data_IF_334263602419
#
_entry.id   IF_334263602419
#
_cell.length_a   1.000
_cell.length_b   1.000
_cell.length_c   1.000
_cell.angle_alpha   90.00
_cell.angle_beta   90.00
_cell.angle_gamma   90.00
#
_symmetry.space_group_name_H-M   'P 1'
#
loop_
_entity.id
_entity.type
_entity.pdbx_description
1 polymer ?
#
# COMPACT_ATOMS: atom_id res chain seq x y z
N UNK A 1 -1.23 -13.49 -66.06
CA UNK A 1 0.15 -14.50 -65.54
C UNK A 1 0.03 -14.22 -64.17
N UNK A 2 -0.62 -14.56 -63.17
CA UNK A 2 -0.38 -14.18 -61.58
C UNK A 2 0.40 -14.66 -61.33
N UNK A 3 1.15 -13.13 -60.37
CA UNK A 3 2.51 -13.32 -60.06
C UNK A 3 2.12 -13.83 -58.53
N UNK A 4 2.42 -14.73 -57.69
CA UNK A 4 1.99 -15.28 -56.46
C UNK A 4 2.72 -15.12 -55.50
N UNK A 5 2.36 -13.86 -54.84
CA UNK A 5 3.11 -13.71 -53.70
C UNK A 5 3.51 -14.59 -52.69
N UNK A 6 4.63 -14.78 -52.75
CA UNK A 6 5.13 -16.12 -52.10
C UNK A 6 5.39 -15.28 -50.55
N UNK A 7 5.02 -15.49 -49.59
CA UNK A 7 5.25 -15.13 -47.56
C UNK A 7 5.89 -16.29 -47.78
N UNK A 8 7.48 -15.45 -46.96
CA UNK A 8 8.61 -15.82 -46.71
C UNK A 8 8.28 -16.99 -45.62
N UNK A 9 8.10 -18.36 -46.46
CA UNK A 9 7.85 -19.31 -45.14
C UNK A 9 9.12 -19.09 -44.13
N UNK A 10 8.60 -18.85 -42.72
CA UNK A 10 9.47 -19.04 -41.52
C UNK A 10 10.04 -20.34 -41.24
N UNK A 11 11.88 -20.30 -41.10
CA UNK A 11 12.35 -21.39 -41.32
C UNK A 11 12.89 -21.71 -39.28
N UNK A 12 13.02 -22.68 -39.19
CA UNK A 12 13.35 -23.06 -38.06
C UNK A 12 14.37 -22.07 -37.27
N UNK A 13 15.15 -21.65 -38.00
CA UNK A 13 16.00 -21.14 -38.16
C UNK A 13 15.71 -19.28 -37.36
N UNK A 14 15.18 -19.01 -38.14
CA UNK A 14 14.37 -17.95 -37.57
C UNK A 14 13.45 -17.77 -37.26
N UNK A 15 13.05 -19.23 -36.66
CA UNK A 15 12.39 -19.04 -35.45
C UNK A 15 13.31 -18.85 -34.10
N UNK A 16 14.15 -20.00 -34.16
CA UNK A 16 15.21 -19.80 -33.46
C UNK A 16 16.25 -18.38 -33.30
N UNK A 17 15.96 -17.62 -33.96
CA UNK A 17 16.53 -16.41 -34.20
C UNK A 17 15.70 -15.57 -33.48
N UNK A 18 14.35 -15.25 -33.59
CA UNK A 18 13.20 -14.80 -32.68
C UNK A 18 13.12 -14.88 -31.73
N UNK A 19 13.33 -16.11 -30.96
CA UNK A 19 12.98 -16.59 -29.57
C UNK A 19 14.04 -16.22 -28.57
N UNK A 20 15.22 -16.05 -29.33
CA UNK A 20 16.52 -15.96 -28.44
C UNK A 20 16.48 -14.31 -28.55
N UNK A 21 15.64 -13.16 -29.10
CA UNK A 21 15.93 -12.00 -28.89
C UNK A 21 15.06 -11.66 -28.20
N UNK A 22 13.28 -12.24 -27.87
CA UNK A 22 12.73 -12.29 -26.96
C UNK A 22 12.73 -12.56 -25.91
N UNK A 23 13.58 -13.67 -25.61
CA UNK A 23 13.81 -13.80 -24.28
C UNK A 23 15.26 -13.36 -23.59
N UNK A 24 15.62 -12.34 -24.22
CA UNK A 24 16.67 -11.52 -23.87
C UNK A 24 15.92 -10.20 -22.59
N UNK A 25 14.93 -9.54 -23.68
CA UNK A 25 13.88 -8.33 -23.10
C UNK A 25 12.95 -9.01 -21.77
N UNK A 26 12.49 -10.46 -21.78
CA UNK A 26 11.87 -10.69 -20.72
C UNK A 26 12.67 -11.19 -19.60
N UNK A 27 13.88 -11.84 -19.77
CA UNK A 27 14.74 -11.67 -18.90
C UNK A 27 15.22 -10.72 -18.49
N UNK A 28 15.16 -8.99 -18.70
CA UNK A 28 16.02 -7.87 -18.82
C UNK A 28 15.49 -7.58 -17.05
N UNK A 29 16.00 -7.04 -15.99
CA UNK A 29 15.59 -7.19 -14.44
C UNK A 29 14.47 -5.53 -14.44
N UNK A 30 14.50 -4.69 -15.63
CA UNK A 30 14.19 -3.12 -16.39
C UNK A 30 12.45 -3.65 -16.04
N UNK A 31 12.06 -4.50 -16.53
CA UNK A 31 10.59 -5.09 -16.50
C UNK A 31 10.29 -6.03 -15.00
N UNK A 32 11.75 -5.64 -14.02
CA UNK A 32 10.63 -5.79 -12.47
C UNK A 32 10.11 -4.34 -12.17
N UNK A 33 8.45 -4.64 -12.04
CA UNK A 33 7.81 -3.95 -11.64
C UNK A 33 7.86 -4.27 -9.95
N UNK A 34 8.46 -3.59 -9.27
CA UNK A 34 8.62 -3.36 -8.16
C UNK A 34 7.06 -2.61 -6.79
N UNK A 35 6.46 -3.32 -6.30
CA UNK A 35 5.45 -2.70 -6.04
C UNK A 35 5.81 -1.45 -5.32
N UNK A 36 5.73 -0.45 -6.07
CA UNK A 36 5.78 0.92 -5.36
C UNK A 36 4.50 1.15 -4.55
N UNK A 37 3.83 0.64 -3.43
CA UNK A 37 2.76 1.17 -2.85
C UNK A 37 3.26 1.74 -1.55
N UNK A 38 3.60 2.57 -1.61
CA UNK A 38 3.64 3.64 -0.36
C UNK A 38 2.43 3.23 0.58
N UNK A 39 2.70 3.51 1.96
CA UNK A 39 1.68 3.68 2.66
C UNK A 39 1.68 5.43 2.88
N UNK A 40 0.69 5.73 3.07
CA UNK A 40 0.23 6.82 2.41
C UNK A 40 -0.40 7.46 3.95
N UNK A 41 -0.63 6.80 4.71
CA UNK A 41 -0.88 7.35 6.39
C UNK A 41 -0.82 6.00 7.27
N UNK A 42 0.44 6.50 8.30
CA UNK A 42 0.91 6.02 9.25
C UNK A 42 -0.25 5.85 10.75
N UNK A 43 -1.03 4.38 10.94
CA UNK A 43 -2.04 3.64 11.42
C UNK A 43 -1.15 3.61 13.11
N UNK A 44 -1.85 3.68 14.20
CA UNK A 44 -1.48 3.19 15.15
C UNK A 44 -2.61 2.41 16.14
N UNK A 45 -1.65 1.24 16.30
CA UNK A 45 -2.95 0.05 17.42
C UNK A 45 -2.87 0.57 18.39
N UNK A 46 -3.55 1.15 19.59
CA UNK A 46 -3.40 1.39 20.71
C UNK A 46 -3.53 0.58 21.83
N UNK A 47 -3.32 -0.39 21.31
CA UNK A 47 -3.04 -1.60 22.41
C UNK A 47 -1.41 -1.44 22.70
N UNK A 48 -0.62 -1.24 21.83
CA UNK A 48 0.61 -1.10 22.26
C UNK A 48 0.91 0.16 23.54
N UNK A 49 0.12 1.35 23.72
CA UNK A 49 -0.64 2.35 25.00
C UNK A 49 -1.65 2.14 25.73
N UNK A 50 -1.99 0.75 25.75
CA UNK A 50 -3.28 0.25 26.58
C UNK A 50 -3.20 1.43 28.21
N UNK A 51 -1.81 0.97 28.70
CA UNK A 51 -1.56 1.62 30.55
C UNK A 51 -1.86 3.44 30.42
N UNK A 52 -1.27 4.13 28.80
CA UNK A 52 -1.20 5.35 28.78
C UNK A 52 -2.69 5.68 28.65
N UNK A 53 -3.26 4.97 27.93
CA UNK A 53 -4.97 4.79 27.66
C UNK A 53 -5.71 4.93 28.54
N UNK A 54 -5.40 4.33 29.84
CA UNK A 54 -5.68 3.89 30.46
C UNK A 54 -6.13 5.15 31.69
N UNK A 55 -4.97 6.00 31.64
CA UNK A 55 -4.57 6.97 32.47
C UNK A 55 -4.86 8.18 32.21
N UNK A 56 -4.63 8.26 31.09
CA UNK A 56 -5.29 10.05 30.26
C UNK A 56 -5.53 9.16 28.70
N UNK A 57 -6.31 9.11 28.54
CA UNK A 57 -6.81 9.05 27.34
C UNK A 57 -7.08 10.41 26.44
N UNK A 58 -7.23 11.08 26.49
CA UNK A 58 -7.43 12.66 25.87
C UNK A 58 -5.70 12.76 25.66
N UNK A 59 -5.24 12.83 26.76
CA UNK A 59 -4.01 13.53 26.73
C UNK A 59 -3.32 12.58 26.05
N UNK A 60 -3.01 11.38 25.84
CA UNK A 60 -2.39 10.59 24.85
C UNK A 60 -2.41 10.33 23.07
N UNK A 61 -3.94 10.60 23.39
CA UNK A 61 -4.18 10.77 21.66
C UNK A 61 -4.14 12.62 21.60
N UNK A 62 -4.23 13.33 22.09
CA UNK A 62 -3.74 14.68 21.79
C UNK A 62 -1.75 14.58 21.35
N UNK A 63 -1.00 14.11 22.20
CA UNK A 63 0.12 13.68 22.34
C UNK A 63 0.64 13.13 21.01
N UNK A 64 0.04 12.07 20.67
CA UNK A 64 -0.35 11.12 19.12
C UNK A 64 -0.68 11.89 18.12
N UNK A 65 -1.47 12.94 17.90
CA UNK A 65 -1.57 14.13 16.77
C UNK A 65 -0.13 14.54 16.70
N UNK A 66 -0.01 15.60 17.85
CA UNK A 66 0.98 16.34 17.87
C UNK A 66 2.62 15.35 17.46
N UNK A 67 2.90 14.22 17.39
CA UNK A 67 3.46 13.72 17.07
C UNK A 67 3.39 13.44 15.19
N UNK A 68 2.65 13.52 15.13
CA UNK A 68 2.08 13.24 13.37
C UNK A 68 1.20 12.49 12.95
N UNK A 69 0.72 11.33 14.42
CA UNK A 69 -0.26 10.11 13.63
C UNK A 69 -1.48 10.36 12.99
N UNK A 70 -1.91 9.83 12.57
CA UNK A 70 -3.33 10.15 11.73
C UNK A 70 -4.40 9.21 12.05
N UNK A 71 -3.78 7.89 11.88
CA UNK A 71 -5.15 6.53 12.38
C UNK A 71 -4.90 6.04 13.32
N UNK A 72 -6.03 5.77 14.09
CA UNK A 72 -6.11 5.09 15.43
C UNK A 72 -6.78 4.00 15.29
N UNK A 73 -6.33 2.92 15.58
CA UNK A 73 -7.19 1.65 16.26
C UNK A 73 -7.51 1.38 17.72
N UNK A 74 -8.45 0.93 18.33
CA UNK A 74 -8.91 1.22 18.91
C UNK A 74 -9.03 0.01 20.02
N UNK A 75 -8.00 -0.51 20.75
CA UNK A 75 -8.48 -1.44 21.71
C UNK A 75 -9.19 -1.40 22.88
N UNK A 76 -11.06 -1.41 23.01
CA UNK A 76 -11.64 -0.42 23.65
C UNK A 76 -11.67 1.25 23.80
N UNK A 77 -12.25 1.55 24.19
CA UNK A 77 -13.19 3.31 24.65
C UNK A 77 -12.87 3.47 25.84
N UNK A 78 -12.45 2.50 27.26
CA UNK A 78 -11.96 3.24 28.32
C UNK A 78 -13.18 4.08 29.01
N UNK A 79 -14.45 3.62 28.90
CA UNK A 79 -15.89 3.89 29.49
C UNK A 79 -16.24 4.66 28.57
N UNK A 80 -15.67 5.36 27.47
CA UNK A 80 -15.89 6.56 26.90
C UNK A 80 -16.87 5.33 25.89
N UNK A 81 -18.25 6.31 25.52
CA UNK A 81 -19.20 5.91 24.44
C UNK A 81 -18.63 6.41 22.74
N UNK A 82 -19.16 5.64 21.58
CA UNK A 82 -18.74 6.01 20.53
C UNK A 82 -18.83 7.64 19.87
N UNK A 83 -19.74 8.29 20.67
CA UNK A 83 -20.05 9.48 19.84
C UNK A 83 -18.88 10.54 21.17
N UNK A 84 -18.43 10.20 22.45
CA UNK A 84 -17.50 10.71 22.58
C UNK A 84 -16.34 10.84 22.04
N UNK A 85 -16.09 9.11 21.65
CA UNK A 85 -14.94 8.79 20.87
C UNK A 85 -14.38 9.34 19.88
N UNK A 86 -15.75 9.51 18.61
CA UNK A 86 -15.26 10.63 17.53
C UNK A 86 -15.21 11.64 17.79
N UNK A 87 -15.35 12.61 18.76
CA UNK A 87 -15.71 14.21 19.71
C UNK A 87 -14.13 14.25 19.53
N UNK A 88 -13.48 13.68 20.19
CA UNK A 88 -12.42 13.47 20.30
C UNK A 88 -11.37 13.19 19.47
N UNK A 89 -11.74 12.79 18.79
CA UNK A 89 -11.25 12.16 17.29
C UNK A 89 -10.81 13.39 16.75
N UNK A 90 -12.43 14.20 16.29
CA UNK A 90 -12.44 15.25 15.57
C UNK A 90 -11.68 16.55 16.17
N UNK A 91 -11.50 16.59 17.37
CA UNK A 91 -10.56 17.80 17.98
C UNK A 91 -9.29 17.94 18.01
N UNK A 92 -8.77 16.52 17.37
CA UNK A 92 -7.49 16.21 17.02
C UNK A 92 -6.88 15.71 15.50
N UNK A 93 -7.87 16.45 15.13
CA UNK A 93 -7.95 16.09 13.32
C UNK A 93 -7.52 14.53 12.79
N UNK A 94 -8.12 13.53 13.82
CA UNK A 94 -7.52 12.03 13.89
C UNK A 94 -8.86 11.30 14.15
N UNK A 95 -8.46 10.24 12.65
CA UNK A 95 -9.33 9.60 12.42
C UNK A 95 -9.21 7.92 12.88
N UNK A 96 -10.34 7.01 13.12
CA UNK A 96 -10.22 5.55 12.90
C UNK A 96 -10.54 4.93 11.62
N UNK A 97 -9.45 4.14 11.03
CA UNK A 97 -9.95 4.05 9.12
C UNK A 97 -10.78 2.74 9.53
#
# INVERSE_FOLDING_TARGET
MAKRFLSPRQTRRDFLKKTAVTSLIASSPSLALSQGRRVQTIGLQLYSLRAEMAEDFEGTLEQLAQLGFKEMEFAGYHGKSPMEVRRILDSFELVSP
#
